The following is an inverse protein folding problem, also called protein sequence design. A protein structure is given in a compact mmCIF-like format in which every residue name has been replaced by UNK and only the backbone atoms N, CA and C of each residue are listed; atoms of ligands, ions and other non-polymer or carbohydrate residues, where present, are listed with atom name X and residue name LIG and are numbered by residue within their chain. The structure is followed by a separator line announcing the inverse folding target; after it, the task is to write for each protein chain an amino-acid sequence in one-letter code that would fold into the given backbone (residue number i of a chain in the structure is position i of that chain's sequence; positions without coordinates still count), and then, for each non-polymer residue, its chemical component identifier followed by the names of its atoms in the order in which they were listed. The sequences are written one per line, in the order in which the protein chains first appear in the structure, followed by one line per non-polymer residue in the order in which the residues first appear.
data_IF_053053049465
#
_entry.id   IF_053053049465
#
_cell.length_a   1.000
_cell.length_b   1.000
_cell.length_c   1.000
_cell.angle_alpha   90.00
_cell.angle_beta   90.00
_cell.angle_gamma   90.00
#
_symmetry.space_group_name_H-M   'P 1'
#
loop_
_entity.id
_entity.type
_entity.pdbx_description
1 polymer ?
#
# COMPACT_ATOMS: atom_id res chain seq x y z
N UNK A 1 -38.68 18.91 -7.28
CA UNK A 1 -38.41 17.74 -7.36
C UNK A 1 -36.92 17.24 -7.46
N UNK A 2 -36.31 16.50 -6.84
CA UNK A 2 -34.52 16.75 -6.29
C UNK A 2 -33.93 15.75 -7.64
N UNK A 3 -34.00 16.04 -8.76
CA UNK A 3 -32.88 15.18 -9.29
C UNK A 3 -31.06 16.03 -9.10
N UNK A 4 -30.31 15.62 -8.62
CA UNK A 4 -29.08 15.53 -8.38
C UNK A 4 -28.41 14.43 -9.24
N UNK A 5 -28.58 14.78 -10.04
CA UNK A 5 -27.64 13.64 -10.79
C UNK A 5 -26.42 14.24 -11.28
N UNK A 6 -25.76 13.87 -9.93
CA UNK A 6 -23.66 13.79 -10.63
C UNK A 6 -23.51 12.67 -10.80
N UNK A 7 -23.77 12.32 -12.05
CA UNK A 7 -22.85 11.17 -12.73
C UNK A 7 -21.71 11.34 -13.01
N UNK A 8 -20.93 11.31 -12.25
CA UNK A 8 -19.58 11.12 -11.79
C UNK A 8 -18.93 9.61 -12.48
N UNK A 9 -19.45 9.73 -13.36
CA UNK A 9 -18.28 8.64 -14.45
C UNK A 9 -16.94 8.77 -14.82
N UNK A 10 -16.12 8.48 -13.63
CA UNK A 10 -14.81 9.06 -13.49
C UNK A 10 -13.65 7.47 -13.16
N UNK A 11 -13.24 7.24 -14.19
CA UNK A 11 -12.50 5.84 -14.21
C UNK A 11 -11.65 5.99 -12.48
N UNK A 12 -11.73 4.91 -11.93
CA UNK A 12 -11.54 4.62 -10.59
C UNK A 12 -10.14 5.41 -10.32
N UNK A 13 -10.08 6.01 -9.86
CA UNK A 13 -8.27 6.89 -9.06
C UNK A 13 -7.69 5.35 -9.12
N UNK A 14 -6.41 5.70 -9.06
CA UNK A 14 -5.42 4.60 -8.69
C UNK A 14 -5.08 4.68 -7.09
N UNK A 15 -6.06 5.49 -6.52
CA UNK A 15 -6.23 5.87 -5.07
C UNK A 15 -6.79 4.93 -4.96
N UNK A 16 -8.17 5.38 -4.97
CA UNK A 16 -9.78 4.48 -5.09
C UNK A 16 -9.15 2.82 -5.82
N UNK A 17 -8.72 2.82 -6.88
CA UNK A 17 -8.10 1.13 -6.77
C UNK A 17 -7.47 0.45 -6.15
N UNK A 18 -6.92 1.16 -5.10
CA UNK A 18 -5.57 0.41 -3.90
C UNK A 18 -6.06 0.85 -2.89
N UNK A 19 -7.26 0.58 -2.54
CA UNK A 19 -7.88 0.91 -1.46
C UNK A 19 -9.10 -0.46 -1.80
N UNK A 20 -9.35 -0.10 -2.59
CA UNK A 20 -10.23 -1.53 -2.96
C UNK A 20 -9.30 -2.79 -3.13
N UNK A 21 -8.06 -2.80 -3.53
CA UNK A 21 -7.27 -3.98 -3.57
C UNK A 21 -6.69 -3.99 -2.17
N UNK A 22 -6.22 -3.45 -1.38
CA UNK A 22 -5.87 -3.13 0.04
C UNK A 22 -7.42 -3.95 0.82
N UNK A 23 -8.48 -3.92 0.90
CA UNK A 23 -9.23 -4.43 1.50
C UNK A 23 -9.69 -5.79 1.40
N UNK A 24 -9.12 -6.14 -0.50
CA UNK A 24 -9.89 -7.11 -0.76
C UNK A 24 -8.63 -8.31 -0.65
N UNK A 25 -7.39 -7.79 -0.57
CA UNK A 25 -6.40 -8.76 -0.24
C UNK A 25 -5.27 -8.26 1.31
N UNK A 26 -6.11 -7.88 2.56
CA UNK A 26 -5.42 -8.05 3.75
C UNK A 26 -4.52 -8.47 3.80
N UNK A 27 -3.99 -9.72 3.62
CA UNK A 27 -2.52 -10.20 3.33
C UNK A 27 -1.43 -9.98 2.92
N UNK A 28 -1.61 -8.84 1.58
CA UNK A 28 -0.24 -8.15 1.61
C UNK A 28 0.09 -7.22 2.29
N UNK A 29 -0.43 -6.61 2.98
CA UNK A 29 -0.50 -5.47 3.87
C UNK A 29 0.48 -6.10 5.07
N UNK A 30 0.12 -7.58 5.59
CA UNK A 30 0.63 -7.87 6.52
C UNK A 30 1.50 -8.23 6.03
N UNK A 31 1.58 -9.20 5.07
CA UNK A 31 3.20 -9.67 4.28
C UNK A 31 4.25 -8.46 4.43
N UNK A 32 3.91 -7.37 4.08
CA UNK A 32 5.10 -6.34 3.99
C UNK A 32 5.43 -5.61 4.63
N UNK A 33 4.40 -6.06 6.03
CA UNK A 33 4.85 -5.27 7.17
C UNK A 33 5.53 -6.15 8.02
N UNK A 34 5.44 -7.57 8.01
CA UNK A 34 6.66 -8.44 8.41
C UNK A 34 7.80 -8.56 7.67
N UNK A 35 7.93 -8.43 6.25
CA UNK A 35 9.18 -8.38 5.51
C UNK A 35 9.82 -7.16 5.80
N UNK A 36 9.44 -6.21 6.29
CA UNK A 36 10.01 -4.60 6.89
C UNK A 36 10.89 -4.70 7.94
N UNK A 37 9.72 -5.80 8.90
CA UNK A 37 10.43 -5.95 10.70
C UNK A 37 11.53 -7.01 10.43
N UNK A 38 11.15 -7.88 9.78
CA UNK A 38 12.29 -8.84 9.23
C UNK A 38 13.77 -8.35 8.70
N UNK A 39 13.89 -7.37 7.95
CA UNK A 39 14.61 -6.49 7.29
C UNK A 39 16.13 -5.74 8.87
N UNK A 40 14.96 -5.36 9.48
CA UNK A 40 15.35 -4.15 10.02
C UNK A 40 16.08 -5.05 11.45
N UNK A 41 15.50 -6.26 11.41
CA UNK A 41 15.81 -6.79 12.54
C UNK A 41 17.34 -7.94 12.52
N UNK A 42 17.48 -7.95 10.54
CA UNK A 42 18.66 -8.88 10.38
C UNK A 42 19.74 -7.83 9.62
N UNK A 43 19.54 -6.35 9.08
CA UNK A 43 19.72 -5.50 8.37
C UNK A 43 20.44 -4.21 9.36
N UNK A 44 20.11 -3.72 10.65
CA UNK A 44 20.05 -2.89 10.77
C UNK A 44 20.02 -1.62 10.61
N UNK A 45 19.17 -1.62 9.04
CA UNK A 45 19.31 -0.79 8.13
C UNK A 45 17.83 0.66 7.71
N UNK A 46 17.44 1.29 8.25
CA UNK A 46 16.51 2.10 7.88
C UNK A 46 16.72 2.94 6.69
N UNK A 47 16.77 2.30 5.21
CA UNK A 47 16.97 2.81 3.95
C UNK A 47 16.33 1.75 3.02
N UNK A 48 15.10 1.63 3.15
CA UNK A 48 14.82 0.51 2.33
C UNK A 48 14.23 0.68 0.82
N UNK A 49 14.31 0.45 -0.10
CA UNK A 49 13.24 0.45 -1.48
C UNK A 49 11.82 -0.50 -0.90
N UNK A 50 10.58 0.15 -1.32
CA UNK A 50 9.69 -0.40 -0.89
C UNK A 50 10.02 -1.56 -2.35
N UNK A 51 9.92 -1.57 -3.31
CA UNK A 51 10.36 -2.55 -4.67
C UNK A 51 10.89 -3.70 -4.41
N UNK A 52 11.61 -3.94 -3.17
CA UNK A 52 12.75 -5.38 -2.62
C UNK A 52 11.20 -6.14 -2.01
N UNK A 53 10.70 -5.05 -0.78
CA UNK A 53 9.59 -5.91 0.00
C UNK A 53 8.50 -6.44 -0.80
N UNK A 54 8.14 -5.82 -1.92
CA UNK A 54 7.12 -5.96 -3.02
C UNK A 54 7.61 -7.29 -4.17
N UNK A 55 9.24 -7.51 -3.97
CA UNK A 55 9.15 -9.04 -5.27
C UNK A 55 9.42 -10.07 -4.03
N UNK A 56 9.51 -9.39 -3.11
CA UNK A 56 9.94 -10.81 -1.77
C UNK A 56 8.53 -11.05 -1.16
N UNK A 57 6.94 -10.24 -1.44
CA UNK A 57 5.95 -10.80 -1.01
C UNK A 57 5.24 -11.15 -2.50
N UNK A 58 5.58 -10.56 -3.54
CA UNK A 58 5.11 -11.37 -5.02
C UNK A 58 5.72 -12.91 -5.14
N UNK A 59 6.52 -13.01 -4.50
CA UNK A 59 7.26 -14.84 -4.95
C UNK A 59 6.26 -15.49 -3.34
N UNK A 60 5.89 -15.09 -2.24
CA UNK A 60 5.37 -15.60 -1.15
C UNK A 60 4.18 -15.81 -1.30
N UNK A 61 3.42 -14.92 -2.07
CA UNK A 61 2.10 -14.99 -2.38
C UNK A 61 1.89 -15.85 -3.56
N UNK A 62 2.68 -16.16 -4.48
CA UNK A 62 2.49 -16.99 -4.95
C UNK A 62 2.26 -18.43 -4.74
N UNK A 63 3.20 -18.67 -3.89
CA UNK A 63 3.21 -19.75 -3.69
C UNK A 63 2.77 -20.39 -2.56
N UNK A 64 1.54 -19.23 -1.94
CA UNK A 64 0.95 -19.72 -1.24
C UNK A 64 -0.76 -19.18 -1.75
N UNK A 65 -0.59 -19.20 -2.88
CA UNK A 65 -2.18 -18.71 -3.63
C UNK A 65 -1.77 -19.44 -5.30
N UNK A 66 -2.96 -20.35 -5.96
CA UNK A 66 -2.85 -20.07 -7.25
C UNK A 66 -3.66 -19.68 -7.94
N UNK A 67 -4.34 -18.50 -7.52
CA UNK A 67 -4.98 -17.27 -8.06
C UNK A 67 -4.70 -16.57 -9.54
N UNK A 68 -4.74 -16.64 -10.62
CA UNK A 68 -4.23 -16.34 -11.75
C UNK A 68 -4.34 -14.43 -11.55
N UNK A 69 -5.51 -14.31 -11.16
CA UNK A 69 -6.19 -13.01 -11.05
C UNK A 69 -5.46 -12.63 -9.76
N UNK A 70 -4.71 -12.67 -8.93
CA UNK A 70 -3.52 -12.02 -7.89
C UNK A 70 -2.61 -11.12 -8.67
N UNK A 71 -3.03 -9.91 -9.03
CA UNK A 71 -2.22 -9.45 -9.13
C UNK A 71 -1.44 -8.07 -8.89
N UNK A 72 -0.57 -7.95 -7.86
CA UNK A 72 -0.03 -6.90 -7.25
C UNK A 72 1.19 -5.90 -8.45
N UNK A 73 0.11 -5.13 -7.88
CA UNK A 73 0.21 -3.74 -9.08
C UNK A 73 1.56 -2.81 -8.56
N UNK A 74 2.61 -2.41 -9.27
CA UNK A 74 3.63 -1.28 -8.93
C UNK A 74 2.83 -0.25 -8.71
N UNK A 75 1.91 0.38 -9.22
CA UNK A 75 1.34 1.58 -8.43
C UNK A 75 1.16 2.08 -7.35
N UNK A 76 1.14 0.26 -6.80
CA UNK A 76 0.24 0.21 -5.39
C UNK A 76 1.57 0.53 -4.17
N UNK A 77 3.10 0.51 -4.72
CA UNK A 77 4.05 0.43 -3.87
C UNK A 77 4.16 1.82 -3.09
N UNK A 78 3.41 2.72 -4.02
CA UNK A 78 3.96 3.81 -3.25
C UNK A 78 2.87 4.69 -1.85
N UNK A 79 1.81 3.63 -1.72
CA UNK A 79 0.81 4.11 -1.45
C UNK A 79 0.73 2.65 -0.71
N UNK A 80 1.60 1.51 -0.40
CA UNK A 80 1.59 1.22 0.69
C UNK A 80 2.64 1.32 1.78
N UNK A 81 4.10 1.77 0.81
CA UNK A 81 5.25 2.19 1.85
C UNK A 81 4.46 3.31 2.97
N UNK A 82 3.77 4.45 2.40
CA UNK A 82 3.52 5.46 3.12
C UNK A 82 2.13 4.99 4.04
N UNK A 83 1.49 3.64 3.80
CA UNK A 83 0.52 3.38 4.83
C UNK A 83 1.23 2.57 5.74
N UNK A 84 2.17 1.58 5.36
CA UNK A 84 3.12 0.81 7.08
C UNK A 84 3.73 2.62 7.67
N UNK A 85 4.37 3.59 6.97
CA UNK A 85 5.50 4.24 7.70
C UNK A 85 4.31 4.73 8.52
N UNK A 86 2.87 5.09 7.88
CA UNK A 86 1.76 5.59 8.86
C UNK A 86 0.96 4.95 9.88
N UNK A 87 0.99 3.51 10.13
CA UNK A 87 0.38 2.76 10.60
C UNK A 87 1.51 2.11 11.56
N UNK A 88 2.43 1.82 11.38
CA UNK A 88 3.66 0.81 12.22
C UNK A 88 4.52 2.09 12.53
N UNK A 89 4.59 3.00 13.69
CA UNK A 89 5.62 3.66 14.20
C UNK A 89 6.57 3.37 14.12
N UNK A 90 7.06 1.74 14.83
CA UNK A 90 8.51 1.42 14.57
C UNK A 90 8.65 1.23 13.43
N UNK A 91 8.11 1.58 11.88
CA UNK A 91 8.29 1.58 10.25
C UNK A 91 8.86 2.85 10.07
N UNK A 92 8.26 3.89 10.49
CA UNK A 92 8.31 5.59 10.23
C UNK A 92 8.93 6.03 9.10
N UNK A 93 10.08 5.52 9.27
CA UNK A 93 11.56 6.17 8.53
C UNK A 93 12.07 5.21 7.62
N UNK A 94 11.29 4.34 7.62
CA UNK A 94 11.89 2.57 7.00
C UNK A 94 12.19 3.09 5.20
N UNK A 95 11.54 3.69 4.61
CA UNK A 95 11.30 3.73 3.19
C UNK A 95 11.67 5.12 2.78
N UNK A 96 12.88 4.74 1.56
CA UNK A 96 13.21 5.77 0.99
C UNK A 96 12.10 6.35 -0.22
N UNK A 97 11.94 7.69 0.14
CA UNK A 97 10.61 7.69 -0.69
C UNK A 97 10.50 8.78 -1.95
N UNK A 98 10.17 8.72 -2.68
CA UNK A 98 10.22 9.58 -3.66
C UNK A 98 8.34 10.73 -4.05
N UNK A 99 8.48 11.71 -4.30
CA UNK A 99 7.23 12.33 -4.66
C UNK A 99 6.41 11.25 -5.06
N UNK A 100 5.07 11.71 -5.13
CA UNK A 100 3.87 10.67 -5.49
C UNK A 100 2.72 10.99 -5.06
N UNK A 101 1.65 10.74 -5.78
CA UNK A 101 -0.27 10.76 -5.77
C UNK A 101 -0.18 10.23 -4.27
N UNK A 102 0.52 9.80 -3.85
CA UNK A 102 0.36 8.83 -2.35
C UNK A 102 0.59 9.46 -1.84
N UNK A 103 1.18 10.17 -1.73
CA UNK A 103 1.39 11.88 -0.87
C UNK A 103 -0.05 12.38 -0.53
N UNK A 104 -0.44 12.99 -1.42
CA UNK A 104 -1.83 13.48 -1.43
C UNK A 104 -2.67 12.57 -0.68
N UNK A 105 -2.91 10.83 -1.07
CA UNK A 105 -3.56 10.33 -0.23
C UNK A 105 -3.41 9.73 0.81
N UNK A 106 -2.35 9.83 1.02
CA UNK A 106 -1.90 9.79 2.57
C UNK A 106 -2.40 10.23 3.69
N UNK A 107 -2.63 12.21 3.47
CA UNK A 107 -2.86 13.00 4.00
C UNK A 107 -4.70 13.07 4.32
N UNK A 108 -5.24 12.78 3.22
CA UNK A 108 -7.01 12.12 2.53
C UNK A 108 -7.33 10.96 3.85
N UNK A 109 -6.47 9.86 3.40
CA UNK A 109 -7.02 9.03 4.33
C UNK A 109 -6.87 9.23 5.62
N UNK A 110 -5.50 9.69 6.00
CA UNK A 110 -5.25 10.28 7.73
C UNK A 110 -6.70 10.90 8.33
N UNK A 111 -6.80 12.33 7.41
CA UNK A 111 -7.76 12.97 8.44
C UNK A 111 -9.46 11.98 8.27
N UNK A 112 -9.36 11.22 7.28
CA UNK A 112 -10.78 10.53 7.15
C UNK A 112 -10.67 9.56 8.49
N UNK A 113 -9.64 8.54 8.65
CA UNK A 113 -9.85 8.01 10.14
C UNK A 113 -9.23 8.50 11.10
N UNK A 114 -9.12 9.55 11.09
CA UNK A 114 -8.79 10.61 12.73
C UNK A 114 -9.59 10.97 13.13
N UNK A 115 -10.89 11.01 12.75
CA UNK A 115 -12.21 11.46 12.97
C UNK A 115 -13.23 10.31 13.29
#
# INVERSE_FOLDING_TARGET
MTHDQISLQFGTSIAERFEAFDRANPHVYTTLVRLAREWIQRTGRHKLAIATLFERARWEIALATTDPEFKLNNNFRAFYARLIMHREPDLTDLFDLRSSEADAWIATYTARTAA
#
